data_IF_937847646217
#
_entry.id   IF_937847646217
#
_cell.length_a   1.000
_cell.length_b   1.000
_cell.length_c   1.000
_cell.angle_alpha   90.00
_cell.angle_beta   90.00
_cell.angle_gamma   90.00
#
_symmetry.space_group_name_H-M   'P 1'
#
loop_
_entity.id
_entity.type
_entity.pdbx_description
1 polymer ?
#
# COMPACT_ATOMS: atom_id res chain seq x y z
N UNK A 1 5.12 -8.27 -0.34
CA UNK A 1 4.14 -8.34 -1.18
C UNK A 1 2.91 -7.23 -0.85
N UNK A 2 2.29 -6.84 -1.39
CA UNK A 2 1.09 -5.38 -0.98
C UNK A 2 -0.09 -5.91 -1.29
N UNK A 3 -1.10 -5.71 -0.05
CA UNK A 3 -2.31 -5.64 -0.35
C UNK A 3 -3.30 -5.98 -1.78
N UNK A 4 -4.31 -6.84 -2.03
CA UNK A 4 -5.02 -6.44 -3.37
C UNK A 4 -5.92 -4.88 -3.01
N UNK A 5 -5.55 -4.29 -3.84
CA UNK A 5 -6.47 -2.63 -4.16
C UNK A 5 -7.08 -2.43 -5.65
N UNK A 6 -7.74 -1.87 -5.41
CA UNK A 6 -8.59 -1.11 -6.62
C UNK A 6 -8.13 0.24 -7.02
N UNK A 7 -7.56 0.33 -8.03
CA UNK A 7 -6.63 1.58 -8.57
C UNK A 7 -7.94 2.29 -9.18
N UNK A 8 -8.17 3.67 -8.86
CA UNK A 8 -9.25 5.00 -9.28
C UNK A 8 -7.39 5.82 -10.11
N UNK A 9 -8.07 5.93 -11.01
CA UNK A 9 -7.25 7.78 -12.21
C UNK A 9 -8.20 8.03 -12.28
N UNK A 10 -7.96 9.51 -11.90
CA UNK A 10 -8.46 10.86 -12.01
C UNK A 10 -8.09 11.47 -13.36
N UNK A 11 -8.62 11.20 -14.68
CA UNK A 11 -8.48 12.29 -15.94
C UNK A 11 -8.62 13.46 -15.66
N UNK A 12 -7.58 14.53 -15.80
CA UNK A 12 -7.44 15.68 -15.67
C UNK A 12 -8.49 16.53 -16.66
N UNK A 13 -9.26 17.77 -16.40
CA UNK A 13 -9.82 18.41 -17.11
C UNK A 13 -9.08 19.30 -17.01
N UNK A 14 -9.10 19.86 -16.28
CA UNK A 14 -8.12 21.59 -15.92
C UNK A 14 -7.13 21.39 -14.93
N UNK A 15 -6.04 20.53 -15.54
CA UNK A 15 -5.06 19.96 -14.51
C UNK A 15 -4.34 21.27 -13.39
N UNK A 16 -3.88 22.44 -14.19
CA UNK A 16 -4.02 23.75 -12.88
C UNK A 16 -4.26 24.33 -12.13
N UNK A 17 -5.99 23.96 -12.94
CA UNK A 17 -6.94 24.39 -11.50
C UNK A 17 -7.03 23.58 -10.40
N UNK A 18 -7.02 22.09 -11.16
CA UNK A 18 -7.39 21.06 -9.93
C UNK A 18 -6.18 20.72 -9.19
N UNK A 19 -4.82 20.70 -9.54
CA UNK A 19 -3.88 20.20 -8.61
C UNK A 19 -2.95 21.73 -7.94
N UNK A 20 -3.57 22.73 -8.78
CA UNK A 20 -2.45 23.87 -7.43
C UNK A 20 -3.69 24.49 -6.35
N UNK A 21 -3.39 24.33 -5.22
CA UNK A 21 -3.75 24.36 -4.14
C UNK A 21 -4.09 26.25 -4.04
N UNK A 22 -3.89 26.95 -4.53
CA UNK A 22 -3.78 28.27 -4.29
C UNK A 22 -3.67 29.01 -5.58
N UNK A 23 -4.28 30.26 -5.88
CA UNK A 23 -4.30 31.24 -6.79
C UNK A 23 -2.80 31.83 -7.28
N UNK A 24 -1.61 31.49 -8.05
CA UNK A 24 -0.47 32.19 -8.26
C UNK A 24 -0.59 33.50 -8.64
N UNK A 25 -0.01 34.51 -8.45
CA UNK A 25 0.35 35.78 -9.24
C UNK A 25 1.52 35.24 -10.15
N UNK A 26 1.47 35.95 -11.42
CA UNK A 26 2.35 35.76 -12.35
C UNK A 26 3.45 36.07 -12.35
N UNK A 27 4.87 35.17 -12.43
CA UNK A 27 6.01 35.21 -12.37
C UNK A 27 6.79 34.28 -13.38
N UNK A 28 7.22 34.96 -14.64
CA UNK A 28 7.73 34.41 -15.07
C UNK A 28 8.60 34.15 -15.22
N UNK A 29 9.39 33.01 -15.77
CA UNK A 29 9.07 31.55 -16.75
C UNK A 29 8.14 30.69 -15.55
N UNK A 30 8.87 31.03 -14.01
CA UNK A 30 7.61 29.74 -13.78
C UNK A 30 6.39 29.59 -13.60
N UNK A 31 6.10 30.84 -13.44
CA UNK A 31 4.19 31.05 -13.43
C UNK A 31 4.06 31.90 -15.10
N UNK A 32 3.76 31.49 -15.64
CA UNK A 32 3.17 31.92 -16.85
C UNK A 32 1.77 32.44 -16.67
N UNK A 33 1.36 33.85 -17.33
CA UNK A 33 -0.28 34.44 -17.09
C UNK A 33 -0.53 33.64 -17.27
N UNK A 34 -1.29 32.90 -18.75
CA UNK A 34 -1.89 31.82 -18.90
C UNK A 34 -1.62 30.29 -17.83
N UNK A 35 -1.28 30.24 -16.93
CA UNK A 35 -0.53 29.08 -15.69
C UNK A 35 -1.53 29.87 -14.89
N UNK A 36 -1.15 30.93 -14.83
CA UNK A 36 -1.70 31.83 -12.90
C UNK A 36 -3.04 32.08 -13.44
N UNK A 37 -3.62 32.16 -14.94
CA UNK A 37 -4.94 32.50 -15.01
C UNK A 37 -5.83 31.12 -14.60
N UNK A 38 -4.88 30.02 -15.03
CA UNK A 38 -5.75 28.78 -14.32
C UNK A 38 -5.67 27.73 -13.38
N UNK A 39 -4.81 29.05 -12.45
CA UNK A 39 -4.61 28.08 -11.00
C UNK A 39 -5.71 28.30 -9.90
N UNK A 40 -5.62 27.62 -9.18
CA UNK A 40 -6.28 28.11 -7.54
C UNK A 40 -7.35 27.34 -7.26
N UNK A 41 -7.81 25.77 -7.91
CA UNK A 41 -9.13 25.06 -7.37
C UNK A 41 -8.94 24.21 -6.77
N UNK A 42 -7.60 23.45 -6.42
CA UNK A 42 -7.05 22.44 -5.36
C UNK A 42 -8.45 22.47 -4.45
N UNK A 43 -8.62 23.22 -3.41
CA UNK A 43 -9.80 23.01 -3.05
C UNK A 43 -11.43 22.76 -3.04
N UNK A 44 -11.70 22.97 -4.59
CA UNK A 44 -12.66 22.38 -5.11
C UNK A 44 -12.73 21.43 -5.42
N UNK A 45 -11.39 20.60 -5.78
CA UNK A 45 -11.22 19.58 -6.25
C UNK A 45 -11.14 18.34 -5.58
N UNK A 46 -10.93 18.53 -4.54
CA UNK A 46 -10.31 18.04 -3.00
C UNK A 46 -11.42 17.72 -2.29
N UNK A 47 -12.84 18.87 -2.69
CA UNK A 47 -14.23 18.99 -2.16
C UNK A 47 -14.75 17.59 -2.86
N UNK A 48 -14.16 17.50 -4.46
CA UNK A 48 -15.07 17.02 -5.43
C UNK A 48 -14.38 15.37 -5.02
N UNK A 49 -13.50 15.43 -4.47
CA UNK A 49 -13.18 14.16 -3.95
C UNK A 49 -14.06 13.27 -3.49
N UNK A 50 -13.86 13.95 -1.85
CA UNK A 50 -14.12 14.32 -1.00
C UNK A 50 -15.74 13.89 -0.95
N UNK A 51 -16.92 14.41 -1.63
CA UNK A 51 -17.82 14.60 -1.40
C UNK A 51 -18.97 13.87 -2.85
N UNK A 52 -18.33 13.68 -3.69
CA UNK A 52 -18.58 12.77 -5.11
C UNK A 52 -18.07 11.95 -5.39
N UNK A 53 -16.66 11.83 -5.51
CA UNK A 53 -15.77 10.32 -5.76
C UNK A 53 -15.98 9.51 -4.96
N UNK A 54 -15.41 9.94 -3.93
CA UNK A 54 -15.62 8.74 -2.83
C UNK A 54 -16.87 7.92 -2.56
N UNK A 55 -17.89 8.81 -2.56
CA UNK A 55 -19.77 8.38 -1.89
C UNK A 55 -19.67 7.18 -3.58
N UNK A 56 -19.71 8.04 -4.79
CA UNK A 56 -19.94 7.25 -5.98
C UNK A 56 -18.97 5.80 -6.23
N UNK A 57 -17.60 5.74 -5.73
CA UNK A 57 -16.99 4.46 -5.93
C UNK A 57 -17.36 3.59 -4.57
N UNK A 58 -17.65 4.19 -3.11
CA UNK A 58 -18.06 3.35 -2.00
C UNK A 58 -19.72 2.88 -2.78
N UNK A 59 -20.63 3.22 -3.20
CA UNK A 59 -21.80 2.89 -3.45
C UNK A 59 -21.90 1.87 -4.95
N UNK A 60 -20.52 1.75 -5.58
CA UNK A 60 -20.78 1.03 -7.28
C UNK A 60 -19.64 0.07 -6.55
N UNK A 61 -18.86 -0.13 -5.92
CA UNK A 61 -17.84 -1.40 -5.91
C UNK A 61 -17.29 -1.68 -3.94
N UNK A 62 -16.71 -3.09 -3.84
CA UNK A 62 -16.85 -3.61 -2.65
C UNK A 62 -15.37 -2.81 -2.25
N UNK A 63 -15.37 -1.53 -1.26
CA UNK A 63 -14.45 -0.51 -0.93
C UNK A 63 -13.92 -0.90 0.23
N UNK A 64 -12.90 -0.82 0.60
CA UNK A 64 -12.26 -0.60 1.99
C UNK A 64 -12.01 0.60 2.26
N UNK A 65 -11.82 0.78 3.54
CA UNK A 65 -11.95 2.44 3.93
C UNK A 65 -10.61 2.62 4.02
N UNK A 66 -9.45 2.11 4.00
CA UNK A 66 -7.96 2.01 3.70
C UNK A 66 -7.93 3.02 2.14
N UNK A 67 -7.61 4.36 2.07
CA UNK A 67 -7.35 5.16 0.96
C UNK A 67 -5.60 5.30 1.07
N UNK A 68 -5.24 5.39 -0.39
CA UNK A 68 -4.11 6.24 -0.68
C UNK A 68 -4.28 6.87 -1.63
N UNK A 69 -3.42 8.09 -1.81
CA UNK A 69 -3.28 9.44 -2.74
C UNK A 69 -2.25 9.68 -3.41
N UNK A 70 -1.71 9.22 -4.53
CA UNK A 70 -0.43 9.11 -5.22
C UNK A 70 -0.61 10.32 -6.25
N UNK A 71 0.24 11.06 -6.57
CA UNK A 71 0.66 12.18 -7.23
C UNK A 71 2.00 12.70 -7.70
N UNK A 72 1.92 12.77 -9.06
CA UNK A 72 3.37 13.80 -9.42
C UNK A 72 3.44 14.85 -10.24
N UNK A 73 4.42 15.46 -9.76
CA UNK A 73 4.74 17.18 -10.31
C UNK A 73 3.29 17.92 -9.28
N UNK A 74 2.72 18.85 -10.08
CA UNK A 74 1.46 19.31 -9.67
C UNK A 74 0.14 18.44 -9.07
N UNK A 75 0.47 17.49 -9.58
CA UNK A 75 -0.14 15.87 -8.27
C UNK A 75 0.63 15.70 -7.29
N UNK A 76 1.88 15.77 -7.28
CA UNK A 76 2.50 15.59 -5.82
C UNK A 76 2.23 16.84 -4.91
N UNK A 77 2.15 18.09 -5.13
CA UNK A 77 1.76 19.10 -5.12
C UNK A 77 0.21 19.19 -4.03
N UNK A 78 -0.50 18.58 -4.73
CA UNK A 78 -1.69 18.32 -4.34
C UNK A 78 -1.78 17.33 -3.50
N UNK A 79 -1.05 15.93 -3.50
CA UNK A 79 -0.89 14.85 -2.50
C UNK A 79 -0.60 15.99 -1.36
N UNK A 80 0.80 16.91 -1.14
CA UNK A 80 0.74 17.48 0.05
C UNK A 80 -0.52 18.23 0.76
N UNK A 81 -1.09 18.74 0.05
CA UNK A 81 -1.86 19.83 -0.01
C UNK A 81 -2.79 19.11 0.95
N UNK A 82 -3.67 18.11 0.53
CA UNK A 82 -4.99 16.65 0.66
C UNK A 82 -3.61 16.60 2.38
N UNK A 83 -2.94 16.24 2.22
CA UNK A 83 -2.34 15.42 3.34
C UNK A 83 -2.03 17.04 4.74
N UNK A 84 -2.00 17.84 4.52
CA UNK A 84 -2.25 18.90 5.53
C UNK A 84 -3.67 19.72 5.35
N UNK A 85 -4.38 19.76 4.68
CA UNK A 85 -5.91 20.28 4.76
C UNK A 85 -6.88 19.13 5.18
N UNK A 86 -6.40 18.11 4.69
CA UNK A 86 -7.83 17.11 5.07
C UNK A 86 -7.15 15.86 5.03
N UNK A 87 -6.31 15.61 6.06
CA UNK A 87 -5.53 14.21 6.55
C UNK A 87 -5.98 13.16 6.44
N UNK A 88 -7.67 13.34 6.72
CA UNK A 88 -8.64 12.35 7.34
C UNK A 88 -8.95 11.30 5.93
N UNK A 89 -8.81 12.08 5.10
CA UNK A 89 -9.24 11.25 3.85
C UNK A 89 -8.28 10.16 3.08
N UNK A 90 -7.12 10.06 3.19
CA UNK A 90 -6.26 9.07 3.09
C UNK A 90 -5.42 9.14 4.47
N UNK A 91 -4.83 7.63 4.41
CA UNK A 91 -4.02 6.80 4.85
C UNK A 91 -2.94 7.06 4.70
N UNK A 92 -2.41 6.89 3.57
CA UNK A 92 -0.71 7.03 2.98
C UNK A 92 -0.73 7.92 1.59
N UNK A 93 0.02 8.25 1.52
CA UNK A 93 0.30 8.90 0.57
C UNK A 93 1.86 9.20 -0.08
N UNK A 94 1.42 8.77 -2.03
CA UNK A 94 3.31 8.61 -1.98
C UNK A 94 3.17 9.82 -3.10
N UNK A 95 3.75 11.25 -2.60
CA UNK A 95 4.80 12.39 -3.65
C UNK A 95 5.49 12.45 -4.31
N UNK A 96 5.42 12.69 -5.40
CA UNK A 96 6.18 12.38 -7.16
C UNK A 96 6.91 13.50 -7.48
N UNK A 97 8.16 14.04 -6.48
CA UNK A 97 8.89 15.07 -7.37
C UNK A 97 7.87 16.39 -7.42
N UNK A 98 7.37 16.55 -6.18
CA UNK A 98 5.91 17.76 -5.67
C UNK A 98 6.77 18.78 -6.55
N UNK A 99 5.90 19.26 -6.66
CA UNK A 99 6.05 21.08 -7.30
C UNK A 99 6.00 22.23 -5.53
N UNK A 100 6.43 22.25 -5.09
CA UNK A 100 7.12 22.76 -3.50
C UNK A 100 7.07 24.02 -3.65
N UNK A 101 7.72 24.43 -5.05
CA UNK A 101 7.90 25.73 -5.26
C UNK A 101 7.41 26.77 -5.41
N UNK A 102 5.78 26.32 -6.06
CA UNK A 102 4.66 26.63 -6.37
C UNK A 102 4.20 27.93 -5.57
N UNK A 103 3.83 28.97 -6.17
CA UNK A 103 3.29 30.21 -5.69
C UNK A 103 4.34 30.60 -4.35
N UNK A 104 5.32 30.94 -4.56
CA UNK A 104 6.29 31.63 -3.76
C UNK A 104 6.87 31.01 -2.80
N UNK A 105 6.23 29.35 -3.10
CA UNK A 105 6.82 28.43 -1.73
C UNK A 105 5.81 28.26 -0.35
N UNK A 106 4.62 28.72 -0.76
CA UNK A 106 3.65 29.08 0.01
C UNK A 106 3.28 27.53 0.62
N UNK A 107 3.22 26.61 0.38
CA UNK A 107 3.02 25.44 0.79
C UNK A 107 4.30 24.79 2.11
N UNK A 108 5.45 24.74 1.49
CA UNK A 108 6.65 24.50 1.83
C UNK A 108 6.62 25.28 3.17
N UNK A 109 6.24 26.66 3.05
CA UNK A 109 6.23 27.68 4.47
C UNK A 109 5.41 27.51 5.07
N UNK A 110 4.23 26.68 4.51
CA UNK A 110 3.15 26.20 5.96
C UNK A 110 3.73 24.81 6.27
N UNK A 111 4.45 23.85 6.05
CA UNK A 111 5.18 22.66 6.31
C UNK A 111 5.67 23.39 7.68
N UNK A 112 6.30 24.16 7.67
CA UNK A 112 7.74 24.88 8.26
C UNK A 112 6.84 25.09 9.72
N UNK A 113 5.46 25.30 9.95
CA UNK A 113 4.74 25.98 11.26
C UNK A 113 3.80 25.01 11.26
N UNK A 114 3.72 23.63 10.73
CA UNK A 114 2.19 22.46 10.98
C UNK A 114 2.96 21.77 11.71
N UNK A 115 2.19 21.74 13.19
CA UNK A 115 2.84 20.08 13.86
C UNK A 115 2.06 19.06 13.25
N UNK A 116 2.92 18.25 12.37
CA UNK A 116 3.14 16.76 12.29
C UNK A 116 2.44 15.95 13.19
N UNK A 117 2.97 16.01 14.42
CA UNK A 117 2.76 15.08 15.41
C UNK A 117 1.40 14.97 16.20
N UNK A 118 0.22 15.83 16.07
CA UNK A 118 -0.88 16.20 15.97
C UNK A 118 -1.61 14.66 15.74
N UNK A 119 -2.55 14.22 16.30
CA UNK A 119 -3.15 12.56 16.00
C UNK A 119 -3.85 12.53 15.21
N UNK A 120 -4.42 14.04 14.59
CA UNK A 120 -4.83 14.19 12.74
C UNK A 120 -4.07 13.26 11.81
N UNK A 121 -2.60 13.55 12.13
CA UNK A 121 -1.55 12.44 11.84
C UNK A 121 -1.13 11.17 11.77
N UNK A 122 -1.89 10.57 12.92
CA UNK A 122 -1.58 8.82 14.08
C UNK A 122 -1.82 8.10 12.04
N UNK A 123 -0.85 7.39 12.11
CA UNK A 123 -1.14 6.19 11.79
C UNK A 123 -1.20 6.66 9.87
N UNK A 124 -0.49 8.22 9.33
CA UNK A 124 -0.29 8.25 8.51
C UNK A 124 1.02 7.70 7.98
N UNK A 125 0.94 7.40 6.61
CA UNK A 125 2.20 7.55 5.96
C UNK A 125 2.77 8.30 4.62
N UNK A 126 3.98 8.87 4.32
CA UNK A 126 3.76 9.89 3.61
C UNK A 126 5.39 9.13 2.99
N UNK A 127 5.67 8.78 1.30
CA UNK A 127 6.77 8.39 0.75
C UNK A 127 6.90 9.88 -0.15
N UNK A 128 7.85 9.89 -0.23
CA UNK A 128 8.51 11.21 -0.99
C UNK A 128 9.64 10.91 -1.90
N UNK A 129 9.26 10.55 -3.45
CA UNK A 129 10.85 10.77 -3.88
C UNK A 129 10.91 12.03 -4.64
N UNK A 130 12.30 12.01 -4.94
CA UNK A 130 12.96 13.46 -5.44
C UNK A 130 13.89 13.09 -6.31
N UNK A 131 13.51 13.20 -7.72
CA UNK A 131 13.84 13.22 -9.17
C UNK A 131 15.38 14.12 -9.10
N UNK A 132 15.97 13.38 -9.90
CA UNK A 132 17.24 14.30 -10.60
C UNK A 132 17.06 15.35 -11.67
N UNK A 133 16.66 16.85 -10.72
CA UNK A 133 16.59 17.88 -11.62
C UNK A 133 17.61 18.53 -11.94
N UNK A 134 18.98 18.45 -11.66
CA UNK A 134 19.50 19.10 -11.27
C UNK A 134 20.32 19.53 -12.87
N UNK A 135 20.92 20.63 -13.17
CA UNK A 135 21.56 21.23 -14.20
C UNK A 135 22.66 20.13 -14.50
N UNK A 136 23.39 19.84 -15.87
CA UNK A 136 24.96 19.75 -15.90
C UNK A 136 25.56 20.24 -15.05
N UNK A 137 26.82 18.78 -14.49
CA UNK A 137 27.59 19.48 -13.72
C UNK A 137 27.03 20.56 -12.41
N UNK A 138 25.73 20.02 -12.33
CA UNK A 138 25.61 20.93 -10.76
C UNK A 138 25.56 19.46 -9.39
N UNK A 139 25.88 19.85 -8.71
CA UNK A 139 25.40 18.06 -7.53
C UNK A 139 24.79 18.79 -6.45
N UNK A 140 24.21 17.74 -5.14
CA UNK A 140 23.41 17.81 -4.55
C UNK A 140 24.19 19.26 -3.63
N UNK A 141 25.20 19.59 -3.51
CA UNK A 141 25.92 20.82 -2.58
C UNK A 141 25.69 22.21 -3.52
N UNK A 142 26.28 21.95 -4.39
CA UNK A 142 26.23 23.01 -5.56
C UNK A 142 24.78 23.62 -5.62
N UNK A 143 23.59 22.97 -5.93
CA UNK A 143 22.24 23.68 -6.10
C UNK A 143 21.94 24.19 -5.05
N UNK A 144 22.36 24.29 -3.82
CA UNK A 144 21.87 25.08 -2.68
C UNK A 144 22.47 26.21 -2.95
N UNK A 145 22.97 26.69 -3.48
CA UNK A 145 23.63 27.89 -3.60
C UNK A 145 23.35 28.84 -4.96
N UNK A 146 23.43 28.05 -5.87
CA UNK A 146 22.60 28.56 -7.46
C UNK A 146 20.98 29.27 -7.25
N UNK A 147 20.42 30.00 -7.96
CA UNK A 147 19.13 30.35 -8.50
C UNK A 147 18.84 30.20 -9.62
N UNK A 148 17.52 30.41 -9.87
CA UNK A 148 16.73 29.30 -11.58
C UNK A 148 16.27 28.12 -11.11
N UNK A 149 14.86 28.31 -12.32
CA UNK A 149 13.66 27.74 -12.30
C UNK A 149 13.65 26.29 -11.92
N UNK A 150 14.63 25.94 -12.65
CA UNK A 150 14.99 24.00 -11.93
C UNK A 150 15.67 24.04 -10.68
N UNK A 151 16.67 25.01 -10.20
CA UNK A 151 17.39 24.88 -8.94
C UNK A 151 15.99 25.37 -8.06
N UNK A 152 15.08 25.85 -7.95
CA UNK A 152 14.14 26.31 -7.28
C UNK A 152 13.05 24.98 -6.94
N UNK A 153 12.78 24.68 -7.88
CA UNK A 153 12.56 23.29 -7.94
C UNK A 153 12.87 21.94 -6.78
N UNK A 154 14.01 21.58 -7.20
CA UNK A 154 14.47 20.60 -6.73
C UNK A 154 15.23 21.08 -5.18
N UNK A 155 15.64 21.91 -5.06
CA UNK A 155 15.94 22.61 -3.62
C UNK A 155 14.30 23.35 -2.58
N UNK A 156 13.37 23.43 -3.32
CA UNK A 156 12.14 23.69 -2.32
C UNK A 156 11.75 22.00 -1.94
N UNK A 157 12.04 20.46 -3.22
CA UNK A 157 11.57 19.12 -2.60
C UNK A 157 12.73 18.95 -1.89
N UNK A 158 13.59 19.18 -1.29
CA UNK A 158 15.06 19.21 -0.41
C UNK A 158 14.65 20.05 0.70
N UNK A 159 14.01 20.89 0.38
CA UNK A 159 13.91 22.00 1.55
C UNK A 159 12.78 21.29 2.73
N UNK A 160 11.23 20.72 1.94
CA UNK A 160 10.22 20.18 2.06
C UNK A 160 10.58 18.77 3.01
N UNK A 161 11.37 17.91 2.60
CA UNK A 161 12.38 16.87 3.28
C UNK A 161 13.00 17.21 4.37
N UNK A 162 13.76 17.96 4.31
CA UNK A 162 14.19 18.28 5.47
C UNK A 162 13.69 18.62 6.74
N UNK A 163 12.25 19.76 6.52
CA UNK A 163 11.25 20.09 7.15
C UNK A 163 10.71 18.64 8.10
N UNK A 164 10.55 17.98 7.23
CA UNK A 164 9.51 16.67 7.70
C UNK A 164 10.79 15.58 8.41
N UNK A 165 12.01 15.83 8.06
CA UNK A 165 12.87 14.89 8.72
C UNK A 165 13.49 15.64 10.25
N UNK A 166 13.04 16.64 10.39
CA UNK A 166 13.51 17.33 11.61
C UNK A 166 12.66 17.25 12.42
N UNK A 167 11.13 17.02 12.24
CA UNK A 167 10.35 17.33 12.91
C UNK A 167 10.58 15.75 13.48
N UNK A 168 10.53 14.99 14.90
CA UNK A 168 10.49 13.94 15.82
C UNK A 168 9.60 13.62 15.94
N UNK A 169 8.15 12.96 14.70
CA UNK A 169 6.91 12.55 14.55
C UNK A 169 6.79 11.46 14.52
N UNK A 170 5.75 10.76 15.28
CA UNK A 170 5.92 9.71 16.00
C UNK A 170 4.22 9.45 15.14
N UNK A 171 3.67 10.35 15.14
CA UNK A 171 2.42 10.06 14.08
C UNK A 171 2.55 9.93 12.48
N UNK A 172 3.12 10.76 11.92
CA UNK A 172 3.40 10.96 10.24
C UNK A 172 4.51 8.99 10.30
N UNK A 173 4.20 8.74 9.84
CA UNK A 173 5.52 7.93 8.83
C UNK A 173 5.81 8.25 7.83
N UNK A 174 7.03 8.78 7.78
CA UNK A 174 7.88 9.46 6.99
C UNK A 174 9.28 9.33 6.08
N UNK A 175 8.97 8.73 4.81
CA UNK A 175 10.01 8.77 4.27
C UNK A 175 10.68 8.99 2.91
N UNK A 176 11.50 9.50 2.74
CA UNK A 176 12.61 9.88 1.40
C UNK A 176 13.28 9.42 0.47
N UNK A 177 13.18 9.69 -0.54
CA UNK A 177 14.20 9.09 -1.60
C UNK A 177 14.59 9.84 -2.64
N UNK A 178 16.29 9.88 -2.95
CA UNK A 178 16.43 11.28 -4.24
C UNK A 178 16.62 9.69 -4.98
N UNK A 179 16.26 10.12 -6.40
CA UNK A 179 16.37 8.85 -7.41
C UNK A 179 17.96 9.84 -8.33
N UNK A 180 19.03 9.19 -7.84
CA UNK A 180 20.28 9.95 -9.33
C UNK A 180 20.36 9.92 -10.54
N UNK A 181 19.69 9.02 -10.68
CA UNK A 181 19.57 8.53 -12.10
C UNK A 181 18.07 8.52 -12.87
N UNK A 182 17.14 9.03 -12.42
CA UNK A 182 15.39 9.63 -12.57
C UNK A 182 15.54 10.90 -12.68
N UNK A 183 15.02 11.17 -14.29
CA UNK A 183 14.10 12.55 -13.88
C UNK A 183 13.04 12.66 -14.01
N UNK A 184 12.46 14.53 -13.71
CA UNK A 184 10.99 14.16 -13.50
C UNK A 184 10.22 13.27 -14.51
N UNK A 185 10.58 13.06 -15.31
CA UNK A 185 9.60 12.01 -16.24
C UNK A 185 9.31 10.64 -15.91
N UNK A 186 10.86 10.13 -15.63
CA UNK A 186 11.15 8.89 -15.51
C UNK A 186 10.24 8.47 -14.03
N UNK A 187 10.57 9.26 -13.12
CA UNK A 187 10.66 9.48 -11.17
C UNK A 187 9.57 8.62 -10.98
N UNK A 188 7.86 8.34 -11.62
CA UNK A 188 6.78 8.33 -11.44
C UNK A 188 6.88 6.48 -11.00
N UNK A 189 7.55 6.04 -11.65
CA UNK A 189 7.11 4.53 -11.63
C UNK A 189 8.57 3.70 -10.37
N UNK A 190 9.68 4.52 -10.52
CA UNK A 190 10.55 4.22 -9.09
C UNK A 190 9.90 4.19 -7.95
N UNK A 191 9.52 5.99 -7.91
CA UNK A 191 8.95 6.19 -6.81
C UNK A 191 7.70 5.38 -6.42
N UNK A 192 6.76 5.10 -7.31
CA UNK A 192 5.38 4.35 -6.65
C UNK A 192 6.02 2.82 -6.50
N UNK A 193 7.05 2.42 -7.01
CA UNK A 193 7.34 1.35 -6.58
C UNK A 193 7.95 1.61 -4.96
N UNK A 194 9.38 1.97 -4.82
CA UNK A 194 9.81 2.44 -3.35
C UNK A 194 8.28 2.67 -2.64
N UNK A 195 7.59 3.49 -2.61
CA UNK A 195 6.55 3.98 -1.76
C UNK A 195 5.34 2.87 -1.35
N UNK A 196 5.02 2.15 -2.15
CA UNK A 196 4.33 0.82 -1.96
C UNK A 196 4.99 -0.11 -1.47
N UNK A 197 5.85 -0.37 -1.10
CA UNK A 197 6.85 -1.15 -0.16
C UNK A 197 6.96 -0.66 1.07
N UNK A 198 7.42 0.41 1.09
CA UNK A 198 7.42 1.56 2.24
C UNK A 198 5.99 1.35 2.86
N UNK A 199 4.89 1.80 2.68
CA UNK A 199 3.49 1.86 2.79
C UNK A 199 2.82 0.58 3.43
N UNK A 200 3.12 -0.88 2.39
CA UNK A 200 2.57 -2.24 3.05
C UNK A 200 4.06 -2.93 3.47
N UNK A 201 4.83 -2.19 4.01
CA UNK A 201 6.02 -3.27 5.01
C UNK A 201 5.73 -4.31 5.44
N UNK A 202 4.73 -3.73 6.36
CA UNK A 202 3.62 -4.80 7.61
C UNK A 202 3.57 -5.70 7.04
N UNK A 203 2.70 -5.31 5.53
CA UNK A 203 1.75 -6.54 4.90
C UNK A 203 2.56 -8.00 5.10
N UNK A 204 3.87 -7.63 4.47
CA UNK A 204 4.74 -8.98 4.24
C UNK A 204 5.45 -10.35 5.17
N UNK A 205 4.14 -11.37 5.65
CA UNK A 205 4.43 -12.00 6.28
C UNK A 205 6.21 -13.14 5.95
N UNK A 206 7.11 -13.56 6.63
CA UNK A 206 8.17 -14.02 6.63
C UNK A 206 8.00 -15.10 7.50
N UNK A 207 8.19 -16.62 6.61
CA UNK A 207 8.64 -17.55 6.92
C UNK A 207 9.98 -18.15 6.39
N UNK A 208 11.11 -18.59 7.58
CA UNK A 208 12.49 -18.88 7.38
C UNK A 208 12.49 -20.46 7.05
N UNK A 209 13.24 -20.77 6.44
CA UNK A 209 13.59 -21.74 6.75
C UNK A 209 13.70 -22.99 8.20
N UNK A 210 14.31 -22.11 8.72
CA UNK A 210 14.67 -22.54 9.86
C UNK A 210 13.80 -22.88 10.68
N UNK A 211 12.36 -21.35 10.49
CA UNK A 211 11.15 -21.68 11.30
C UNK A 211 10.33 -23.10 10.77
N UNK A 212 10.63 -23.89 9.72
CA UNK A 212 10.03 -24.95 9.53
C UNK A 212 10.68 -26.03 9.92
N UNK A 213 11.90 -25.96 10.01
CA UNK A 213 12.64 -27.03 10.74
C UNK A 213 12.50 -26.98 11.69
N UNK A 214 12.57 -26.46 12.59
CA UNK A 214 12.59 -26.26 14.29
C UNK A 214 11.69 -27.32 14.42
N UNK A 215 11.84 -28.42 15.78
CA UNK A 215 10.75 -28.87 16.48
C UNK A 215 9.83 -27.95 17.57
N UNK A 216 8.21 -27.81 17.51
CA UNK A 216 7.39 -26.88 18.27
C UNK A 216 7.35 -25.56 17.72
N UNK A 217 7.86 -25.51 16.51
CA UNK A 217 7.38 -24.10 15.78
C UNK A 217 5.97 -23.56 15.79
N UNK A 218 6.23 -21.79 15.53
CA UNK A 218 5.36 -21.36 16.53
C UNK A 218 4.68 -20.58 14.98
N UNK A 219 4.97 -21.11 13.80
CA UNK A 219 4.52 -20.11 12.46
C UNK A 219 3.20 -20.18 12.43
N UNK A 220 2.16 -21.06 12.53
CA UNK A 220 0.91 -20.82 12.36
C UNK A 220 0.44 -19.76 13.32
N UNK A 221 0.71 -19.51 14.66
CA UNK A 221 0.16 -18.49 15.49
C UNK A 221 0.63 -17.42 15.33
N UNK A 222 1.92 -17.32 14.61
CA UNK A 222 2.85 -16.51 14.08
C UNK A 222 2.56 -15.17 13.61
N UNK A 223 1.50 -16.45 12.24
CA UNK A 223 0.91 -15.96 10.82
C UNK A 223 -0.60 -15.53 11.32
N UNK A 224 -1.27 -15.86 12.35
CA UNK A 224 -2.34 -15.60 12.59
C UNK A 224 -2.34 -14.00 13.61
N UNK A 225 -1.50 -13.88 14.69
CA UNK A 225 -1.18 -12.51 14.67
C UNK A 225 -0.78 -11.55 14.06
N UNK A 226 0.23 -11.72 13.40
CA UNK A 226 0.46 -10.89 11.79
C UNK A 226 -0.46 -10.28 10.84
N UNK A 227 -1.67 -11.28 10.57
CA UNK A 227 -2.53 -11.27 9.74
C UNK A 227 -3.95 -10.78 11.17
N UNK A 228 -4.01 -10.54 11.96
CA UNK A 228 -4.51 -9.82 13.70
C UNK A 228 -4.10 -8.08 12.86
N UNK A 229 -2.55 -8.31 12.75
CA UNK A 229 -2.03 -6.54 13.19
C UNK A 229 -1.94 -6.37 11.94
N UNK A 230 -1.93 -6.82 10.73
CA UNK A 230 -2.30 -6.26 9.74
C UNK A 230 -3.63 -5.84 9.03
N UNK A 231 -4.97 -6.33 9.46
CA UNK A 231 -6.33 -6.16 10.00
C UNK A 231 -6.51 -4.52 10.98
N UNK A 232 -5.25 -4.48 12.24
CA UNK A 232 -5.76 -3.47 12.54
C UNK A 232 -5.09 -2.03 12.13
N UNK A 233 -3.89 -2.56 11.38
CA UNK A 233 -2.92 -1.51 10.51
C UNK A 233 -4.22 -0.83 9.52
N UNK A 234 -4.88 -1.86 8.42
CA UNK A 234 -5.70 -1.21 7.10
C UNK A 234 -6.96 -0.93 7.92
N UNK A 235 -7.72 -1.24 9.08
CA UNK A 235 -8.76 -0.77 9.17
C UNK A 235 -9.89 -1.28 8.95
N UNK A 236 -9.60 -2.78 8.46
CA UNK A 236 -11.18 -3.44 7.98
C UNK A 236 -9.78 -5.42 7.95
N UNK A 237 -10.95 -6.06 7.93
CA UNK A 237 -10.26 -8.02 7.77
C UNK A 237 -9.47 -7.88 6.96
N UNK A 238 -8.19 -8.15 7.41
CA UNK A 238 -7.26 -8.50 6.42
C UNK A 238 -6.79 -10.91 7.01
N UNK A 239 -6.81 -11.27 5.96
CA UNK A 239 -6.40 -12.76 6.04
C UNK A 239 -5.60 -13.68 5.20
N UNK A 240 -5.07 -14.28 5.15
CA UNK A 240 -3.87 -14.95 4.37
C UNK A 240 -4.81 -15.77 3.40
N UNK A 241 -4.36 -15.68 2.41
CA UNK A 241 -4.72 -16.16 1.09
C UNK A 241 -4.80 -18.02 1.34
N UNK A 242 -6.30 -17.91 0.90
CA UNK A 242 -6.21 -19.83 1.10
C UNK A 242 -5.20 -20.52 0.38
N UNK A 243 -5.64 -20.21 -0.86
CA UNK A 243 -4.01 -21.12 -1.87
C UNK A 243 -2.85 -20.63 -1.32
N UNK A 244 -2.46 -19.71 -0.85
CA UNK A 244 -1.06 -19.94 0.36
C UNK A 244 -0.95 -20.53 1.36
N UNK A 245 -1.97 -20.71 2.22
CA UNK A 245 -2.05 -21.80 3.21
C UNK A 245 -1.81 -23.11 3.14
N UNK A 246 -2.79 -23.07 1.77
CA UNK A 246 -3.01 -24.46 1.02
C UNK A 246 -1.55 -25.21 0.67
N UNK A 247 -0.63 -24.16 -0.09
CA UNK A 247 0.51 -24.45 -0.90
C UNK A 247 2.04 -24.84 0.38
N UNK A 248 1.51 -23.87 1.61
CA UNK A 248 2.81 -24.74 2.51
C UNK A 248 2.04 -25.47 3.23
N UNK A 249 0.59 -26.21 3.42
CA UNK A 249 0.59 -27.54 3.84
C UNK A 249 1.08 -28.65 3.00
N UNK A 250 0.84 -28.82 1.71
CA UNK A 250 1.35 -29.44 0.80
C UNK A 250 2.88 -29.79 0.88
N UNK A 251 3.77 -28.65 0.94
CA UNK A 251 4.96 -28.24 0.98
C UNK A 251 5.25 -28.91 2.02
N UNK A 252 4.39 -28.90 3.45
CA UNK A 252 5.09 -29.09 5.00
C UNK A 252 5.11 -31.19 4.41
N UNK A 253 3.78 -31.40 3.39
CA UNK A 253 3.62 -32.61 3.49
C UNK A 253 4.82 -33.77 2.87
N UNK A 254 5.68 -32.87 2.01
CA UNK A 254 6.39 -33.31 1.03
C UNK A 254 7.78 -33.34 1.79
N UNK A 255 7.87 -32.41 2.92
CA UNK A 255 8.88 -32.33 3.77
C UNK A 255 8.63 -33.14 4.73
N UNK A 256 7.68 -34.17 4.84
CA UNK A 256 7.86 -34.88 5.88
C UNK A 256 7.40 -34.55 7.52
N UNK A 257 7.01 -33.16 7.19
CA UNK A 257 6.36 -32.16 8.48
C UNK A 257 4.80 -32.01 9.04
N UNK A 258 4.55 -33.13 8.78
CA UNK A 258 2.86 -33.99 9.23
C UNK A 258 2.34 -33.15 10.16
N UNK A 259 2.95 -32.75 11.73
CA UNK A 259 2.24 -32.31 12.17
C UNK A 259 1.94 -30.85 11.98
N UNK A 260 2.91 -30.47 11.79
CA UNK A 260 2.89 -28.25 11.22
C UNK A 260 2.05 -28.49 9.88
N UNK A 261 1.99 -29.78 8.65
CA UNK A 261 1.06 -29.65 7.76
C UNK A 261 -0.11 -29.17 8.30
N UNK A 262 -1.16 -30.82 9.35
CA UNK A 262 -1.73 -30.46 9.75
C UNK A 262 -2.33 -29.31 10.50
N UNK A 263 -1.48 -28.34 11.52
CA UNK A 263 -2.01 -27.16 11.53
C UNK A 263 -2.04 -26.27 10.34
N UNK A 264 -1.42 -25.70 9.68
CA UNK A 264 -1.74 -24.97 8.11
C UNK A 264 -3.66 -25.87 7.89
N UNK A 265 -3.04 -26.75 7.56
CA UNK A 265 -4.44 -26.95 6.81
C UNK A 265 -5.85 -26.86 7.70
N UNK A 266 -5.70 -27.11 9.37
CA UNK A 266 -6.98 -26.53 10.50
C UNK A 266 -7.09 -25.13 10.23
N UNK A 267 -5.71 -24.43 10.17
CA UNK A 267 -6.24 -22.66 10.10
C UNK A 267 -7.02 -22.76 8.96
N UNK A 268 -6.35 -22.99 7.41
CA UNK A 268 -7.14 -22.73 6.46
C UNK A 268 -8.44 -22.68 6.37
N UNK A 269 -9.32 -24.19 7.56
CA UNK A 269 -10.46 -23.88 7.57
C UNK A 269 -11.00 -22.95 8.39
N UNK A 270 -10.57 -22.80 9.73
CA UNK A 270 -10.83 -21.66 10.41
C UNK A 270 -11.18 -20.13 9.85
N UNK A 271 -9.82 -19.95 8.92
CA UNK A 271 -10.41 -18.62 7.78
C UNK A 271 -11.19 -18.67 6.35
N UNK A 272 -11.72 -20.10 5.70
CA UNK A 272 -12.30 -20.32 4.54
C UNK A 272 -13.18 -21.62 5.16
N UNK A 273 -13.80 -21.44 5.98
CA UNK A 273 -14.98 -22.78 5.94
C UNK A 273 -16.50 -22.73 5.04
N UNK A 274 -16.76 -22.01 4.31
CA UNK A 274 -17.30 -22.01 2.96
C UNK A 274 -16.63 -22.49 2.03
N UNK A 275 -15.35 -23.18 1.62
CA UNK A 275 -14.38 -23.33 0.59
C UNK A 275 -14.50 -24.91 0.36
N UNK A 276 -14.89 -25.72 -0.17
CA UNK A 276 -14.92 -27.20 -0.77
C UNK A 276 -13.16 -27.40 -0.77
N UNK A 277 -12.50 -26.83 -1.30
CA UNK A 277 -10.77 -27.15 -1.34
C UNK A 277 -10.36 -27.40 -0.45
N UNK A 278 -10.47 -26.23 1.02
CA UNK A 278 -9.75 -26.67 2.67
C UNK A 278 -10.25 -27.70 3.11
N UNK A 279 -11.47 -28.43 2.94
CA UNK A 279 -11.73 -29.38 3.57
C UNK A 279 -11.15 -31.20 2.34
N UNK A 280 -11.14 -30.60 1.57
CA UNK A 280 -10.81 -31.98 0.56
C UNK A 280 -9.32 -31.80 0.89
N UNK A 281 -8.56 -30.98 1.03
CA UNK A 281 -7.21 -30.92 1.59
C UNK A 281 -6.34 -31.88 2.85
N UNK A 282 -7.88 -30.93 3.63
CA UNK A 282 -7.75 -31.75 5.28
C UNK A 282 -7.72 -33.45 4.99
N UNK A 283 -8.22 -33.47 4.29
CA UNK A 283 -8.46 -34.77 3.68
C UNK A 283 -7.47 -35.36 3.40
N UNK A 284 -7.03 -35.05 2.25
CA UNK A 284 -5.83 -35.49 1.41
C UNK A 284 -4.15 -35.76 2.69
N UNK A 285 -4.15 -34.68 3.28
CA UNK A 285 -3.79 -34.80 5.14
C UNK A 285 -4.41 -35.86 5.89
N UNK A 286 -5.29 -36.17 5.98
CA UNK A 286 -5.37 -37.57 6.86
C UNK A 286 -5.16 -38.54 6.47
N UNK A 287 -5.61 -38.77 5.23
CA UNK A 287 -4.43 -39.82 3.60
C UNK A 287 -3.39 -40.26 4.12
N UNK A 288 -2.55 -39.41 4.40
CA UNK A 288 -1.18 -39.28 4.81
C UNK A 288 -1.00 -39.83 5.77
N UNK A 289 -1.57 -39.39 7.03
CA UNK A 289 -1.69 -39.67 8.10
C UNK A 289 -2.62 -40.93 8.48
N UNK A 290 -2.54 -41.85 7.45
CA UNK A 290 -3.28 -43.09 7.77
C UNK A 290 -4.50 -43.14 8.41
N UNK A 291 -5.15 -41.55 8.57
CA UNK A 291 -6.29 -41.78 9.24
C UNK A 291 -7.53 -41.74 8.42
N UNK A 292 -8.15 -42.48 8.19
CA UNK A 292 -9.22 -43.10 6.83
C UNK A 292 -10.27 -42.27 7.19
N UNK A 293 -11.23 -42.67 8.80
CA UNK A 293 -12.15 -41.83 9.40
C UNK A 293 -12.16 -40.66 9.14
N UNK A 294 -10.69 -39.74 9.26
CA UNK A 294 -11.50 -38.69 9.14
C UNK A 294 -11.05 -38.16 7.39
N UNK A 295 -10.46 -39.06 7.07
CA UNK A 295 -10.08 -38.56 5.55
C UNK A 295 -12.11 -38.31 4.88
N UNK A 296 -12.27 -39.54 5.08
CA UNK A 296 -13.50 -39.87 4.39
C UNK A 296 -14.82 -38.37 4.91
N UNK A 297 -14.70 -38.07 6.24
CA UNK A 297 -15.38 -36.95 7.23
C UNK A 297 -14.81 -35.90 6.58
N UNK A 298 -13.63 -35.27 5.98
CA UNK A 298 -13.10 -34.38 5.75
C UNK A 298 -13.90 -34.33 3.98
N UNK A 299 -13.49 -35.39 3.42
CA UNK A 299 -14.11 -35.47 1.59
C UNK A 299 -15.38 -35.27 1.89
N UNK A 300 -16.36 -36.11 2.39
CA UNK A 300 -18.08 -35.59 2.52
C UNK A 300 -17.99 -34.48 2.97
N UNK A 301 -17.45 -33.55 3.83
CA UNK A 301 -18.05 -32.25 4.01
C UNK A 301 -17.42 -31.41 2.55
N UNK A 302 -16.28 -31.59 2.04
CA UNK A 302 -15.80 -30.97 0.97
C UNK A 302 -16.80 -31.13 -0.13
N UNK A 303 -17.64 -32.16 -0.78
CA UNK A 303 -18.72 -32.67 -1.32
C UNK A 303 -19.82 -31.74 -0.85
N UNK A 304 -20.52 -31.66 0.26
CA UNK A 304 -21.62 -31.01 1.08
C UNK A 304 -21.57 -29.65 0.61
N UNK A 305 -20.21 -29.02 0.32
CA UNK A 305 -20.17 -27.26 -0.16
C UNK A 305 -20.17 -27.40 -1.67
N UNK A 306 -19.10 -28.38 -2.37
CA UNK A 306 -19.19 -28.16 -3.98
C UNK A 306 -18.85 -29.74 -4.44
N UNK A 307 -19.64 -29.74 -5.60
CA UNK A 307 -19.17 -31.23 -6.21
C UNK A 307 -17.44 -31.14 -6.55
N UNK A 308 -16.96 -32.08 -6.70
CA UNK A 308 -15.79 -32.38 -7.69
C UNK A 308 -15.34 -33.89 -7.35
N UNK A 309 -15.05 -34.15 -8.43
CA UNK A 309 -14.58 -35.33 -9.27
C UNK A 309 -14.00 -36.42 -8.57
N UNK A 310 -12.62 -35.71 -8.65
CA UNK A 310 -11.29 -35.95 -7.67
C UNK A 310 -11.56 -36.24 -6.02
N UNK A 311 -12.48 -34.95 -5.16
CA UNK A 311 -12.76 -35.77 -4.31
C UNK A 311 -13.93 -36.95 -4.27
N UNK A 312 -14.43 -37.13 -5.12
CA UNK A 312 -15.51 -38.14 -4.85
C UNK A 312 -15.11 -39.16 -5.29
N UNK A 313 -13.96 -39.24 -6.15
CA UNK A 313 -13.17 -40.43 -6.12
C UNK A 313 -12.29 -41.13 -5.34
N UNK A 314 -11.82 -40.00 -4.30
CA UNK A 314 -11.26 -40.26 -3.04
C UNK A 314 -11.64 -40.53 -1.90
N UNK A 315 -13.23 -40.16 -1.67
CA UNK A 315 -14.43 -40.84 -0.95
C UNK A 315 -14.70 -42.36 -1.19
N UNK A 316 -15.09 -42.66 -2.97
CA UNK A 316 -14.99 -43.08 -3.01
C UNK A 316 -14.15 -45.12 -2.85
N UNK A 317 -13.08 -44.23 -2.82
CA UNK A 317 -11.87 -45.37 -2.56
C UNK A 317 -11.46 -46.00 -0.82
N UNK A 318 -12.18 -44.93 -0.41
CA UNK A 318 -11.92 -44.92 1.66
C UNK A 318 -13.48 -45.95 1.52
N UNK A 319 -14.44 -45.85 1.09
CA UNK A 319 -15.63 -46.70 1.04
C UNK A 319 -15.58 -48.09 0.69
N UNK A 320 -14.48 -48.42 -0.04
CA UNK A 320 -14.69 -49.46 -0.80
C UNK A 320 -13.42 -50.51 0.13
N UNK A 321 -12.41 -49.76 0.45
CA UNK A 321 -11.28 -50.36 1.35
C UNK A 321 -11.53 -50.99 2.94
#
# INVERSE_FOLDING_TARGET
MIPQMMVVAIPNTNRTRDLTPTKAEPNPPMVPEGLSEQSGGGKNFLSFIEKELFPYIDKNYPTASYRMFIGHSFGGLFVMDALQDKPHLFQSYISIDPSMWWDNKLLLNSFKTTDFSDDKYKNKALYMGIANTLEQGMDTISVKKANGPMVDHINSIFETRNVLRKMKNDNLNFKSKYYENDNHGSAPLITTYDGLRFIFEFYQFEVQFSDVMKPNTDVVARMKTHYSDVSGTLGYENKPNEGMINGMGYQLMEMDKLDLAGEFFKMNIDYYPKSSNVYDSLGDYYLATENKEKAKLSFEKALSIEENPESRKKLNQLKSD
#
